data_IF_137928337428
#
_entry.id   IF_137928337428
#
_cell.length_a   1.000
_cell.length_b   1.000
_cell.length_c   1.000
_cell.angle_alpha   90.00
_cell.angle_beta   90.00
_cell.angle_gamma   90.00
#
_symmetry.space_group_name_H-M   'P 1'
#
loop_
_entity.id
_entity.type
_entity.pdbx_description
1 polymer ?
#
# COMPACT_ATOMS: atom_id res chain seq x y z
N UNK A 1 -19.30 3.09 14.94
CA UNK A 1 -18.44 1.64 14.58
C UNK A 1 -17.39 1.85 14.53
N UNK A 2 -17.28 0.42 14.39
CA UNK A 2 -15.13 0.46 13.99
C UNK A 2 -14.41 0.16 12.50
N UNK A 3 -14.18 1.44 12.52
CA UNK A 3 -13.79 1.86 10.84
C UNK A 3 -12.39 1.43 10.89
N UNK A 4 -11.73 0.23 10.19
CA UNK A 4 -10.36 -0.16 9.61
C UNK A 4 -9.93 1.07 8.49
N UNK A 5 -8.72 1.77 9.13
CA UNK A 5 -8.27 2.90 7.97
C UNK A 5 -6.67 2.26 7.80
N UNK A 6 -6.56 1.98 6.80
CA UNK A 6 -5.01 1.28 6.46
C UNK A 6 -5.25 2.41 5.28
N UNK A 7 -3.41 2.37 5.36
CA UNK A 7 -2.55 3.65 4.89
C UNK A 7 -0.68 2.76 5.58
N UNK A 8 0.20 3.02 4.08
CA UNK A 8 1.40 2.47 4.31
C UNK A 8 1.67 3.37 6.30
N UNK A 9 1.79 4.24 6.38
CA UNK A 9 1.95 5.23 7.50
C UNK A 9 1.34 5.33 8.22
N UNK A 10 1.17 5.40 10.12
CA UNK A 10 0.69 6.07 11.04
C UNK A 10 1.05 6.97 11.63
N UNK A 11 1.43 8.00 10.77
CA UNK A 11 2.46 9.16 11.62
C UNK A 11 2.41 10.33 10.41
N UNK A 12 2.83 11.55 10.77
CA UNK A 12 2.93 12.85 10.15
C UNK A 12 4.30 12.18 8.60
N UNK A 13 4.02 11.61 7.92
CA UNK A 13 4.41 11.44 6.26
C UNK A 13 4.38 12.68 5.33
N UNK A 14 3.12 13.87 5.41
CA UNK A 14 3.11 14.67 4.37
C UNK A 14 1.65 15.18 3.85
N UNK A 15 1.18 15.09 2.53
CA UNK A 15 0.08 15.23 2.23
C UNK A 15 -1.25 13.98 2.73
N UNK A 16 -0.55 13.00 2.30
CA UNK A 16 -1.42 11.76 2.57
C UNK A 16 -1.47 11.85 4.08
N UNK A 17 -0.86 11.92 4.84
CA UNK A 17 -1.32 11.95 6.50
C UNK A 17 -2.44 12.88 7.04
N UNK A 18 -1.52 14.51 6.37
CA UNK A 18 -3.04 15.80 6.75
C UNK A 18 -4.19 14.67 6.43
N UNK A 19 -4.71 14.28 4.93
CA UNK A 19 -5.52 13.88 5.26
C UNK A 19 -6.52 12.33 5.90
N UNK A 20 -5.47 11.50 5.91
CA UNK A 20 -5.72 10.39 7.04
C UNK A 20 -5.89 11.18 8.50
N UNK A 21 -5.69 12.43 9.08
CA UNK A 21 -5.55 12.52 10.39
C UNK A 21 -7.03 13.43 10.48
N UNK A 22 -7.63 13.90 8.81
CA UNK A 22 -8.66 14.77 9.11
C UNK A 22 -10.00 13.88 9.06
N UNK A 23 -9.98 12.35 8.14
CA UNK A 23 -10.77 11.69 7.85
C UNK A 23 -10.87 10.62 9.38
N UNK A 24 -9.70 10.62 10.10
CA UNK A 24 -9.60 9.95 11.65
C UNK A 24 -10.66 10.89 12.22
N UNK A 25 -10.21 12.05 12.56
CA UNK A 25 -10.76 12.65 13.11
C UNK A 25 -12.80 13.23 12.66
N UNK A 26 -12.93 13.62 11.71
CA UNK A 26 -14.15 12.79 10.97
C UNK A 26 -15.06 11.89 11.67
N UNK A 27 -14.58 10.47 11.24
CA UNK A 27 -14.97 9.48 11.94
C UNK A 27 -15.07 9.81 13.36
N UNK A 28 -14.09 9.59 14.02
CA UNK A 28 -14.22 10.28 15.57
C UNK A 28 -15.34 11.15 16.13
N UNK A 29 -15.33 12.03 15.71
CA UNK A 29 -16.19 13.57 15.79
C UNK A 29 -17.53 12.67 15.47
N UNK A 30 -18.18 11.72 15.04
CA UNK A 30 -19.59 11.07 14.39
C UNK A 30 -19.54 9.73 15.02
N UNK A 31 -18.84 9.81 15.98
CA UNK A 31 -19.08 8.71 17.24
C UNK A 31 -18.46 7.01 17.10
N UNK A 32 -17.64 7.44 15.52
CA UNK A 32 -17.16 5.92 15.22
C UNK A 32 -15.47 5.92 15.64
N UNK A 33 -15.20 4.36 16.35
CA UNK A 33 -13.78 3.98 16.55
C UNK A 33 -13.02 3.81 15.16
N UNK A 34 -11.78 4.38 14.93
CA UNK A 34 -10.85 4.13 14.09
C UNK A 34 -9.89 3.03 14.72
N UNK A 35 -9.74 2.12 13.43
CA UNK A 35 -8.86 1.03 13.46
C UNK A 35 -7.73 0.93 12.94
N UNK A 36 -6.48 1.85 12.95
CA UNK A 36 -5.45 1.94 11.71
C UNK A 36 -4.87 0.41 11.53
N UNK A 37 -4.74 0.35 10.57
CA UNK A 37 -3.87 -0.76 10.31
C UNK A 37 -2.62 -0.28 8.98
N UNK A 38 -1.21 -0.13 9.53
CA UNK A 38 -0.28 0.45 8.57
C UNK A 38 1.11 -0.60 8.74
N UNK A 39 2.41 0.10 8.39
CA UNK A 39 3.37 -0.28 8.50
C UNK A 39 3.42 -0.16 10.30
N UNK A 40 4.74 -1.19 10.65
CA UNK A 40 5.10 -0.84 12.01
C UNK A 40 6.59 0.39 11.42
N UNK A 41 6.29 1.25 12.53
CA UNK A 41 7.41 2.64 12.45
C UNK A 41 7.59 3.10 13.67
N UNK A 42 8.67 3.33 14.21
CA UNK A 42 9.20 4.31 15.82
C UNK A 42 8.47 5.64 15.70
N UNK A 43 8.05 6.28 14.36
CA UNK A 43 7.57 7.15 14.11
C UNK A 43 6.25 7.11 14.96
N UNK A 44 5.17 5.98 14.32
CA UNK A 44 3.85 6.03 14.41
C UNK A 44 3.22 6.65 15.66
N UNK A 45 2.28 6.82 15.78
CA UNK A 45 1.08 7.28 16.92
C UNK A 45 1.25 6.37 17.73
N UNK A 46 1.12 6.18 19.00
CA UNK A 46 0.60 5.03 19.70
C UNK A 46 -0.82 4.45 19.38
N UNK A 47 -0.63 3.73 19.27
CA UNK A 47 -2.08 2.49 18.97
C UNK A 47 -1.94 1.33 19.77
N UNK A 48 -3.20 0.85 20.45
CA UNK A 48 -3.65 -0.64 20.92
C UNK A 48 -3.86 -1.10 19.37
N UNK A 49 -3.47 -0.88 18.30
CA UNK A 49 -3.49 -2.12 17.40
C UNK A 49 -2.31 -2.22 16.73
N UNK A 50 -1.26 -1.42 17.51
CA UNK A 50 0.33 -2.00 16.93
C UNK A 50 0.58 -3.33 16.83
N UNK A 51 0.40 -4.21 17.79
CA UNK A 51 0.66 -5.63 17.01
C UNK A 51 0.24 -6.05 15.76
N UNK A 52 -1.66 -5.67 15.17
CA UNK A 52 -0.94 -6.18 14.03
C UNK A 52 -0.17 -5.03 12.85
N UNK A 53 0.19 -4.50 13.12
CA UNK A 53 0.76 -3.46 11.97
C UNK A 53 1.99 -4.22 11.59
N UNK A 54 2.07 -4.31 9.85
CA UNK A 54 3.20 -5.39 8.78
C UNK A 54 4.26 -4.39 9.30
N UNK A 55 5.38 -5.59 9.31
CA UNK A 55 7.04 -5.21 9.85
C UNK A 55 7.35 -4.17 8.77
N UNK A 56 8.04 -3.22 8.85
CA UNK A 56 8.62 -2.26 8.29
C UNK A 56 9.81 -3.24 7.04
N UNK A 57 9.60 -2.44 5.69
CA UNK A 57 10.99 -3.45 4.90
C UNK A 57 11.75 -1.65 4.83
N UNK A 58 13.26 -2.07 5.63
CA UNK A 58 13.96 -1.43 5.13
C UNK A 58 14.50 -1.39 3.85
N UNK A 59 14.01 -0.63 2.80
CA UNK A 59 14.64 -0.55 1.39
C UNK A 59 16.15 0.08 1.25
N UNK A 60 16.66 0.74 2.34
CA UNK A 60 17.65 1.48 2.20
C UNK A 60 19.06 0.53 2.49
N UNK A 61 18.33 -0.11 3.78
CA UNK A 61 19.65 -1.36 4.05
C UNK A 61 19.86 -2.49 3.21
N UNK A 62 18.63 -2.13 2.35
CA UNK A 62 18.84 -4.16 1.17
C UNK A 62 19.46 -3.53 0.05
N UNK A 63 19.49 -1.74 -0.64
CA UNK A 63 20.29 -1.73 -1.70
C UNK A 63 21.85 -1.33 -1.36
N UNK A 64 22.02 -1.40 0.00
CA UNK A 64 23.35 -1.23 0.61
C UNK A 64 23.63 -2.52 0.34
N UNK A 65 23.31 -4.07 0.69
CA UNK A 65 23.42 -5.14 0.73
C UNK A 65 23.32 -5.94 -1.04
N UNK A 66 24.57 -5.46 -1.74
CA UNK A 66 24.01 -6.25 -3.17
C UNK A 66 23.65 -8.11 -3.17
N UNK A 67 23.02 -8.80 -2.34
CA UNK A 67 22.77 -9.95 -2.39
C UNK A 67 21.23 -10.01 -3.29
N UNK A 68 21.34 -10.63 -4.14
CA UNK A 68 19.96 -10.79 -5.16
C UNK A 68 18.87 -11.70 -4.78
N UNK A 69 19.56 -12.16 -3.91
CA UNK A 69 18.80 -13.46 -3.20
C UNK A 69 17.90 -12.86 -1.89
N UNK A 70 18.05 -11.50 -1.32
CA UNK A 70 17.12 -10.58 -0.50
C UNK A 70 16.80 -9.74 -1.33
N UNK A 71 17.42 -9.01 -2.45
CA UNK A 71 16.30 -8.48 -3.38
C UNK A 71 14.99 -9.21 -3.58
N UNK A 72 15.22 -10.55 -4.05
CA UNK A 72 14.41 -11.18 -4.57
C UNK A 72 13.07 -11.41 -3.94
N UNK A 73 13.61 -11.79 -2.46
CA UNK A 73 12.42 -11.78 -1.45
C UNK A 73 11.83 -10.46 -1.08
N UNK A 74 12.39 -9.27 -0.94
CA UNK A 74 11.59 -7.92 -0.53
C UNK A 74 10.66 -7.71 -2.20
N UNK A 75 10.85 -8.08 -3.16
CA UNK A 75 10.25 -8.21 -4.45
C UNK A 75 8.96 -9.04 -4.42
N UNK A 76 8.98 -9.78 -3.26
CA UNK A 76 7.68 -11.08 -3.48
C UNK A 76 6.96 -10.46 -2.23
N UNK A 77 7.56 -9.98 -1.09
CA UNK A 77 6.79 -9.00 0.24
C UNK A 77 6.27 -7.60 -0.37
N UNK A 78 6.63 -6.80 -1.71
CA UNK A 78 5.93 -5.79 -1.67
C UNK A 78 5.21 -6.04 -2.84
N UNK A 79 5.41 -7.16 -3.66
CA UNK A 79 3.79 -7.18 -4.76
C UNK A 79 3.09 -7.98 -3.99
N UNK A 80 3.22 -9.08 -2.62
CA UNK A 80 2.16 -9.64 -2.07
C UNK A 80 2.69 -10.08 -0.81
N UNK A 81 2.18 -9.07 0.04
CA UNK A 81 2.67 -9.39 1.58
C UNK A 81 1.51 -10.50 1.78
N UNK A 82 2.04 -11.42 2.24
CA UNK A 82 1.40 -12.84 3.03
C UNK A 82 0.80 -12.24 4.65
N UNK A 83 2.27 -11.76 5.16
CA UNK A 83 2.35 -10.51 6.31
C UNK A 83 1.01 -9.80 6.78
N UNK A 84 0.65 -9.14 5.70
CA UNK A 84 -0.15 -8.11 5.73
C UNK A 84 -1.84 -8.90 5.73
N UNK A 85 -1.88 -9.99 4.65
CA UNK A 85 -2.60 -10.70 5.18
C UNK A 85 -3.24 -11.61 6.81
N UNK A 86 -1.76 -12.14 7.03
CA UNK A 86 -2.13 -12.75 8.36
C UNK A 86 -2.56 -11.83 9.34
N UNK A 87 -1.49 -10.58 9.66
CA UNK A 87 -2.23 -10.15 10.28
C UNK A 87 -3.67 -8.76 10.42
N UNK A 88 -3.96 -8.74 8.99
CA UNK A 88 -5.29 -8.14 9.14
C UNK A 88 -6.08 -9.41 9.21
N UNK A 89 -6.29 -10.44 9.12
CA UNK A 89 -6.84 -11.96 9.22
C UNK A 89 -7.01 -12.29 10.95
N UNK A 90 -6.08 -11.83 11.61
CA UNK A 90 -5.92 -11.61 13.19
C UNK A 90 -6.60 -10.29 13.84
N UNK A 91 -6.36 -9.25 13.24
CA UNK A 91 -7.20 -8.02 13.64
C UNK A 91 -8.46 -8.09 13.51
N UNK A 92 -9.09 -9.04 12.20
CA UNK A 92 -10.31 -9.09 11.99
C UNK A 92 -11.19 -10.40 12.77
N UNK A 93 -10.18 -11.07 13.99
CA UNK A 93 -10.81 -11.74 14.25
C UNK A 93 -11.13 -10.94 15.90
N UNK A 94 -10.43 -10.14 16.31
CA UNK A 94 -10.17 -9.58 17.49
C UNK A 94 -11.33 -8.56 17.40
N UNK A 95 -11.44 -8.00 16.74
CA UNK A 95 -12.14 -6.80 16.16
C UNK A 95 -13.18 -6.52 15.11
N UNK A 96 -14.26 -6.48 15.16
CA UNK A 96 -15.35 -6.42 14.85
C UNK A 96 -15.60 -5.69 13.90
N UNK A 97 -14.42 -5.30 12.71
CA UNK A 97 -14.66 -4.76 12.06
C UNK A 97 -16.35 -4.30 10.53
N UNK A 98 -16.85 -2.88 10.96
CA UNK A 98 -17.87 -3.16 9.76
C UNK A 98 -17.70 -2.13 8.75
N UNK A 99 -16.67 -1.65 8.17
CA UNK A 99 -16.31 -0.68 7.05
C UNK A 99 -14.44 -0.57 6.88
N UNK A 100 -14.41 -0.91 5.70
CA UNK A 100 -12.86 -0.96 5.42
C UNK A 100 -12.24 0.43 4.51
N UNK A 101 -11.52 1.60 5.20
CA UNK A 101 -11.45 2.68 3.67
C UNK A 101 -9.98 2.59 3.75
N UNK A 102 -9.62 2.38 2.65
CA UNK A 102 -7.76 1.90 2.02
C UNK A 102 -8.02 3.36 1.32
N UNK A 103 -5.81 3.41 1.75
CA UNK A 103 -5.98 5.01 1.15
C UNK A 103 -4.73 4.36 0.39
N UNK A 104 -3.03 4.67 0.91
CA UNK A 104 -2.23 4.45 0.34
C UNK A 104 -1.99 2.50 0.61
N UNK A 105 -2.16 1.78 0.24
CA UNK A 105 -2.09 0.75 0.43
C UNK A 105 -0.81 0.06 -0.27
N UNK A 106 -0.11 0.28 -1.40
CA UNK A 106 0.85 -0.67 -1.99
C UNK A 106 1.95 -0.55 -0.83
N UNK A 107 2.98 -1.62 -1.76
CA UNK A 107 4.74 -1.47 -1.41
C UNK A 107 4.45 -2.21 -0.13
N UNK A 108 3.31 -2.06 0.85
CA UNK A 108 3.95 -2.30 2.26
C UNK A 108 2.83 -3.86 2.76
N UNK A 109 1.70 -3.14 2.62
CA UNK A 109 -0.07 -3.39 2.94
C UNK A 109 0.15 -4.30 1.86
N UNK A 110 0.17 -4.14 0.82
CA UNK A 110 -0.40 -4.73 -0.58
C UNK A 110 -2.19 -4.88 -1.04
N UNK A 111 -2.44 -4.26 -1.98
CA UNK A 111 -3.54 -4.52 -2.94
C UNK A 111 -4.36 -5.74 -2.40
N UNK A 112 -3.03 -6.54 -1.65
CA UNK A 112 -3.82 -8.00 -1.72
C UNK A 112 -5.05 -8.32 -0.27
N UNK A 113 -4.52 -7.44 0.27
CA UNK A 113 -5.80 -7.66 1.50
C UNK A 113 -7.23 -7.71 1.24
N UNK A 114 -7.53 -6.69 -0.02
CA UNK A 114 -9.24 -6.55 -0.49
C UNK A 114 -9.52 -7.73 -0.75
N UNK A 115 -9.16 -9.14 -0.77
CA UNK A 115 -9.42 -10.22 -1.07
C UNK A 115 -10.25 -10.83 0.42
N UNK A 116 -9.32 -10.23 1.66
CA UNK A 116 -10.06 -10.84 2.65
C UNK A 116 -11.01 -9.71 3.10
N UNK A 117 -10.99 -8.78 3.29
CA UNK A 117 -12.11 -7.76 3.17
C UNK A 117 -13.57 -8.10 2.91
N UNK A 118 -13.19 -8.47 1.31
CA UNK A 118 -14.79 -8.96 0.42
C UNK A 118 -15.16 -10.25 1.13
N UNK A 119 -14.17 -11.08 1.14
CA UNK A 119 -14.57 -12.80 1.92
C UNK A 119 -15.34 -12.56 3.14
N UNK A 120 -14.70 -11.57 4.39
CA UNK A 120 -15.41 -11.45 5.23
C UNK A 120 -16.89 -10.43 5.19
N UNK A 121 -16.93 -9.85 4.44
CA UNK A 121 -18.21 -9.48 3.43
C UNK A 121 -18.29 -8.02 4.25
N UNK A 122 -16.91 -7.27 4.54
CA UNK A 122 -16.66 -5.83 5.13
C UNK A 122 -16.74 -4.65 4.07
N UNK A 123 -17.99 -4.28 3.91
CA UNK A 123 -17.99 -2.76 3.15
C UNK A 123 -16.40 -1.84 2.65
N UNK A 124 -15.82 -1.75 1.56
CA UNK A 124 -14.71 -1.19 1.13
C UNK A 124 -15.11 -0.06 0.48
N UNK A 125 -14.08 1.28 1.25
CA UNK A 125 -14.46 2.49 0.58
C UNK A 125 -12.51 2.69 -0.42
N UNK A 126 -12.10 3.16 -1.25
CA UNK A 126 -10.63 3.35 -1.31
C UNK A 126 -10.64 4.61 -2.06
N UNK A 127 -9.79 5.64 -1.15
CA UNK A 127 -9.57 6.82 -1.83
C UNK A 127 -8.06 6.36 -2.29
N UNK A 128 -7.62 7.17 -3.51
CA UNK A 128 -6.45 7.16 -4.67
C UNK A 128 -5.86 8.17 -4.39
N UNK A 129 -4.95 8.02 -3.75
CA UNK A 129 -3.99 9.46 -3.25
C UNK A 129 -2.71 9.67 -4.63
N UNK A 130 -2.50 8.60 -5.66
CA UNK A 130 -1.78 8.35 -6.72
C UNK A 130 -2.60 7.44 -7.38
N UNK A 131 -1.36 7.76 -9.01
CA UNK A 131 -1.82 6.76 -9.87
C UNK A 131 -1.22 5.57 -9.48
N UNK A 132 -0.39 5.08 -8.95
CA UNK A 132 0.58 3.84 -8.63
C UNK A 132 -0.57 2.57 -9.21
N UNK A 133 -1.85 2.92 -9.67
CA UNK A 133 -2.68 1.36 -10.04
C UNK A 133 -2.75 1.52 -11.31
N UNK A 134 -2.08 2.46 -12.03
CA UNK A 134 -2.15 2.63 -13.32
C UNK A 134 -0.79 2.94 -14.20
N UNK A 135 0.27 3.55 -13.43
CA UNK A 135 1.56 4.28 -13.74
C UNK A 135 2.60 3.97 -12.46
N UNK A 136 3.33 2.37 -13.04
CA UNK A 136 4.58 2.40 -12.10
C UNK A 136 5.23 3.30 -11.32
N UNK A 137 5.26 4.67 -11.70
CA UNK A 137 6.22 5.82 -11.46
C UNK A 137 5.03 6.68 -10.50
N UNK A 138 4.24 5.84 -10.46
CA UNK A 138 2.71 7.26 -9.20
C UNK A 138 2.70 8.59 -9.55
N UNK A 139 3.27 9.43 -10.44
CA UNK A 139 3.00 10.36 -10.82
C UNK A 139 2.38 10.82 -12.45
N UNK A 140 2.51 9.98 -13.39
CA UNK A 140 2.60 10.22 -14.95
C UNK A 140 4.17 11.36 -14.76
N UNK A 141 4.58 11.26 -14.57
CA UNK A 141 5.73 12.27 -14.88
C UNK A 141 6.99 11.31 -15.02
N UNK A 142 7.80 11.39 -15.88
CA UNK A 142 8.96 10.65 -16.76
C UNK A 142 10.15 11.63 -17.09
N UNK A 143 11.48 12.18 -16.44
CA UNK A 143 12.27 12.65 -17.20
C UNK A 143 11.46 14.35 -17.53
N UNK A 144 11.01 14.54 -15.86
CA UNK A 144 10.48 15.85 -16.22
C UNK A 144 9.41 15.88 -17.39
N UNK A 145 8.69 15.06 -17.73
CA UNK A 145 7.85 15.54 -19.02
C UNK A 145 6.55 14.70 -18.40
N UNK A 146 5.14 14.66 -18.69
CA UNK A 146 3.83 14.45 -19.11
C UNK A 146 4.04 13.31 -19.36
N UNK A 147 3.92 12.00 -19.07
CA UNK A 147 4.05 10.64 -19.48
C UNK A 147 2.78 9.63 -19.36
N UNK A 148 2.17 9.16 -20.47
CA UNK A 148 1.19 8.13 -20.51
C UNK A 148 1.55 6.95 -21.13
N UNK A 149 2.57 6.82 -21.17
CA UNK A 149 3.14 5.07 -21.89
C UNK A 149 2.82 4.57 -21.24
N UNK A 150 1.92 4.20 -19.87
CA UNK A 150 2.00 2.82 -19.21
C UNK A 150 0.40 2.42 -19.28
N UNK A 151 -0.14 3.98 -20.09
CA UNK A 151 -1.53 3.42 -20.39
C UNK A 151 -2.33 1.92 -20.77
N UNK A 152 -3.36 1.64 -20.53
CA UNK A 152 -3.87 0.24 -21.00
C UNK A 152 -2.95 -0.53 -20.71
N UNK A 153 -1.98 -0.57 -19.39
CA UNK A 153 -1.05 -1.80 -18.86
C UNK A 153 -0.10 -2.17 -19.53
N UNK A 154 0.70 -1.37 -20.26
CA UNK A 154 1.70 -0.87 -20.76
C UNK A 154 3.02 -0.90 -19.81
N UNK A 155 2.88 -1.40 -18.38
CA UNK A 155 4.07 -1.07 -17.89
C UNK A 155 5.23 -1.29 -17.81
N UNK A 156 5.68 -2.15 -18.75
CA UNK A 156 6.79 -2.34 -19.17
C UNK A 156 7.81 -0.49 -19.88
N UNK A 157 6.60 0.28 -19.89
CA UNK A 157 7.33 1.48 -20.43
C UNK A 157 8.11 2.07 -19.29
N UNK A 158 8.21 1.95 -18.27
CA UNK A 158 8.27 2.20 -16.81
C UNK A 158 9.93 1.73 -16.34
N UNK A 159 10.22 0.29 -17.51
CA UNK A 159 11.58 -0.09 -17.23
C UNK A 159 12.55 0.90 -18.50
N UNK A 160 12.12 0.60 -19.76
CA UNK A 160 12.60 1.30 -21.09
C UNK A 160 12.65 2.69 -20.57
N UNK A 161 12.35 3.22 -19.68
CA UNK A 161 12.44 4.90 -19.58
C UNK A 161 12.85 5.22 -17.96
N UNK A 162 13.30 4.19 -16.94
CA UNK A 162 14.07 3.74 -15.89
C UNK A 162 13.09 4.94 -15.05
N UNK A 163 12.27 4.85 -15.33
CA UNK A 163 11.45 5.97 -14.03
C UNK A 163 11.41 6.03 -12.78
N UNK A 164 11.77 4.99 -12.15
CA UNK A 164 12.30 5.23 -10.67
C UNK A 164 13.53 5.10 -10.33
N UNK A 165 14.27 6.05 -10.03
CA UNK A 165 15.24 6.48 -9.38
C UNK A 165 16.03 6.35 -10.73
N UNK A 166 16.02 6.76 -11.68
CA UNK A 166 16.73 6.43 -12.92
C UNK A 166 17.81 5.68 -13.15
N UNK A 167 16.80 4.40 -12.36
CA UNK A 167 17.49 3.50 -12.50
C UNK A 167 16.59 1.87 -13.13
N UNK A 168 17.24 0.79 -13.42
CA UNK A 168 16.28 -0.11 -14.58
C UNK A 168 15.55 -1.03 -13.59
N UNK A 169 16.60 -1.34 -11.88
CA UNK A 169 16.26 -2.76 -11.18
C UNK A 169 14.72 -2.08 -10.46
N UNK A 170 14.95 -0.70 -9.83
CA UNK A 170 13.57 -0.12 -9.23
C UNK A 170 12.43 -0.29 -10.33
N UNK A 171 12.36 0.28 -11.37
CA UNK A 171 11.75 0.54 -12.59
C UNK A 171 11.36 -0.60 -13.41
N UNK A 172 11.80 -2.23 -12.69
CA UNK A 172 11.20 -3.50 -13.17
C UNK A 172 10.58 -4.05 -11.90
N UNK A 173 10.46 -3.32 -10.96
CA UNK A 173 10.16 -3.90 -9.80
C UNK A 173 8.10 -3.20 -9.50
N UNK A 174 8.54 -2.18 -9.90
CA UNK A 174 7.15 -1.30 -9.97
C UNK A 174 6.77 -1.82 -11.12
N UNK A 175 7.06 -2.25 -12.04
CA UNK A 175 6.32 -2.22 -13.27
C UNK A 175 5.91 -4.02 -13.18
N UNK A 176 6.69 -4.87 -12.41
CA UNK A 176 6.13 -6.34 -11.76
C UNK A 176 5.35 -6.13 -11.11
N UNK A 177 4.88 -5.48 -10.41
CA UNK A 177 4.37 -5.10 -8.98
C UNK A 177 2.97 -4.83 -9.79
N UNK A 178 2.92 -3.60 -10.61
CA UNK A 178 1.81 -3.40 -11.07
C UNK A 178 1.08 -4.16 -12.35
N UNK A 179 1.99 -5.09 -12.71
CA UNK A 179 1.26 -6.81 -13.95
C UNK A 179 0.94 -6.92 -13.05
N UNK A 180 1.26 -7.66 -11.93
CA UNK A 180 0.77 -8.63 -11.14
C UNK A 180 -0.89 -8.08 -10.27
N UNK A 181 -1.10 -7.15 -9.97
CA UNK A 181 -2.12 -5.99 -9.36
C UNK A 181 -3.07 -6.26 -10.32
N UNK A 182 -2.95 -5.94 -11.60
CA UNK A 182 -3.51 -5.62 -12.62
C UNK A 182 -4.10 -6.96 -13.23
N UNK A 183 -3.17 -7.97 -13.20
CA UNK A 183 -3.81 -9.67 -13.58
C UNK A 183 -4.33 -10.16 -12.82
N UNK A 184 -4.38 -9.79 -11.55
CA UNK A 184 -4.80 -10.31 -10.22
C UNK A 184 -6.20 -9.64 -9.98
N UNK A 185 -6.36 -8.51 -10.37
CA UNK A 185 -7.84 -8.29 -10.43
C UNK A 185 -8.00 -6.97 -9.43
N UNK A 186 -6.93 -7.06 -8.31
CA UNK A 186 -7.64 -6.40 -7.03
C UNK A 186 -8.24 -5.07 -7.28
N UNK A 187 -8.12 -4.06 -8.16
CA UNK A 187 -8.76 -3.35 -8.48
C UNK A 187 -9.99 -2.90 -8.83
N UNK A 188 -10.49 -4.04 -9.78
CA UNK A 188 -12.08 -4.55 -9.98
C UNK A 188 -12.90 -5.17 -8.84
N UNK A 189 -12.25 -5.23 -7.70
CA UNK A 189 -12.43 -6.04 -6.40
C UNK A 189 -12.75 -4.92 -5.57
N UNK A 190 -13.06 -3.86 -6.16
CA UNK A 190 -12.98 -2.48 -4.80
C UNK A 190 -14.58 -1.94 -5.26
#
# INVERSE_FOLDING_TARGET
MNILVANWTWFPSGGDWTYIENVKKLYEDNGHNVIPFSMNDERNLPSAYQKYFVTKIDYQALNRKKNFSDGLKVLSKSIYSNEAKERLEELLNDVDIQLAHLNLIHHYITPSIIKILRQKKIPIIWTLHDYTAICPQSTFISNDSICESCKGGRFYNAVLKKCKKNSLLPSIVAATENYIHHIRGYYKDV
#
